data_IF_903993701739
#
_entry.id   IF_903993701739
#
_cell.length_a   1.000
_cell.length_b   1.000
_cell.length_c   1.000
_cell.angle_alpha   90.00
_cell.angle_beta   90.00
_cell.angle_gamma   90.00
#
_symmetry.space_group_name_H-M   'P 1'
#
loop_
_entity.id
_entity.type
_entity.pdbx_description
1 polymer ?
#
# COMPACT_ATOMS: atom_id res chain seq x y z
N UNK A 1 -3.45 -18.93 0.37
CA UNK A 1 -2.55 -18.50 -0.68
C UNK A 1 -2.34 -18.28 -1.93
N UNK A 2 -2.59 -17.71 -2.35
CA UNK A 2 -2.38 -18.04 -4.33
C UNK A 2 -1.44 -18.99 -4.93
N UNK A 3 -1.22 -20.13 -5.19
CA UNK A 3 -0.28 -20.22 -5.64
C UNK A 3 0.19 -19.75 -7.29
N UNK A 4 -0.64 -19.06 -7.48
CA UNK A 4 -0.71 -18.63 -9.45
C UNK A 4 -0.33 -17.32 -9.23
N UNK A 5 -0.31 -16.68 -8.30
CA UNK A 5 0.40 -14.67 -8.39
C UNK A 5 1.45 -14.79 -9.40
N UNK A 6 1.93 -15.50 -9.97
CA UNK A 6 2.99 -15.08 -11.11
C UNK A 6 2.35 -14.56 -12.18
N UNK A 7 1.43 -12.79 -11.90
CA UNK A 7 1.51 -12.41 -13.14
C UNK A 7 2.84 -12.47 -14.30
N UNK A 8 2.51 -13.03 -15.08
CA UNK A 8 3.49 -13.30 -16.31
C UNK A 8 4.17 -11.71 -16.59
N UNK A 9 4.62 -11.34 -16.07
CA UNK A 9 4.52 -9.61 -16.94
C UNK A 9 5.91 -10.27 -17.73
N UNK A 10 5.66 -9.44 -18.88
CA UNK A 10 6.93 -10.12 -20.20
C UNK A 10 8.08 -8.70 -20.21
N UNK A 11 8.54 -8.68 -18.94
CA UNK A 11 9.43 -7.72 -18.62
C UNK A 11 10.67 -7.36 -19.39
N UNK A 12 10.59 -6.70 -20.78
CA UNK A 12 12.20 -6.64 -21.30
C UNK A 12 12.62 -5.19 -20.96
N UNK A 13 14.05 -5.39 -21.40
CA UNK A 13 14.86 -3.86 -21.47
C UNK A 13 14.43 -2.33 -22.34
N UNK A 14 13.03 -2.99 -23.06
CA UNK A 14 11.99 -1.76 -23.70
C UNK A 14 11.22 -1.49 -22.68
N UNK A 15 10.74 -2.39 -21.52
CA UNK A 15 9.42 -2.34 -20.83
C UNK A 15 9.63 -0.81 -19.91
N UNK A 16 8.54 -0.07 -20.10
CA UNK A 16 8.67 0.88 -18.82
C UNK A 16 7.63 0.74 -17.95
N UNK A 17 8.20 0.40 -16.39
CA UNK A 17 7.10 0.13 -15.48
C UNK A 17 6.68 1.17 -14.41
N UNK A 18 5.31 1.23 -14.24
CA UNK A 18 4.82 1.53 -13.18
C UNK A 18 4.58 0.50 -11.69
N UNK A 19 5.52 0.37 -10.87
CA UNK A 19 5.49 -0.86 -9.67
C UNK A 19 4.59 0.13 -8.74
N UNK A 20 3.78 -0.60 -7.80
CA UNK A 20 3.02 -0.35 -6.35
C UNK A 20 3.47 -0.96 -5.84
N UNK A 21 4.05 -0.32 -4.43
CA UNK A 21 4.50 -0.87 -3.31
C UNK A 21 3.48 -0.57 -2.10
N UNK A 22 2.86 -1.43 -1.72
CA UNK A 22 1.77 -1.59 -0.27
C UNK A 22 1.24 -2.34 0.23
N UNK A 23 0.05 -2.34 0.61
CA UNK A 23 -1.25 -2.95 1.46
C UNK A 23 -1.60 -3.35 0.75
N UNK A 24 -3.11 -3.92 1.10
CA UNK A 24 -4.54 -3.91 1.01
C UNK A 24 -4.97 -2.79 -0.18
N UNK A 25 -4.64 -1.48 0.21
CA UNK A 25 -4.90 -0.44 -0.78
C UNK A 25 -4.19 -0.19 -1.74
N UNK A 26 -3.12 -1.13 -1.92
CA UNK A 26 -2.10 -1.17 -3.54
C UNK A 26 -2.86 -2.09 -4.48
N UNK A 27 -2.78 -3.07 -3.69
CA UNK A 27 -3.74 -4.57 -4.18
C UNK A 27 -4.76 -4.85 -4.90
N UNK A 28 -5.63 -2.98 -4.29
CA UNK A 28 -6.92 -2.81 -4.81
C UNK A 28 -8.19 -4.18 -4.11
N UNK A 29 -7.61 -4.52 -2.88
CA UNK A 29 -8.91 -5.17 -2.40
C UNK A 29 -10.45 -4.33 -2.00
N UNK A 30 -11.13 -5.62 -2.58
CA UNK A 30 -12.67 -4.78 -2.87
C UNK A 30 -12.75 -3.86 -3.85
N UNK A 31 -12.03 -3.77 -4.47
CA UNK A 31 -11.86 -3.04 -6.18
C UNK A 31 -12.94 -3.61 -7.10
N UNK A 32 -14.07 -4.25 -6.47
CA UNK A 32 -14.78 -5.11 -7.45
C UNK A 32 -16.17 -4.28 -8.05
N UNK A 33 -16.73 -4.71 -8.94
CA UNK A 33 -17.87 -4.17 -9.84
C UNK A 33 -19.19 -4.34 -8.71
N UNK A 34 -20.21 -3.33 -8.89
CA UNK A 34 -21.98 -3.41 -7.81
C UNK A 34 -22.29 -4.93 -8.75
N UNK A 35 -21.85 -5.72 -9.50
CA UNK A 35 -22.60 -6.49 -10.38
C UNK A 35 -21.93 -7.85 -9.16
N UNK A 36 -20.58 -7.85 -9.16
CA UNK A 36 -19.39 -8.91 -8.26
C UNK A 36 -20.15 -8.65 -6.92
N UNK A 37 -19.79 -6.93 -6.80
CA UNK A 37 -20.56 -7.23 -4.83
C UNK A 37 -22.03 -7.52 -4.40
N UNK A 38 -23.02 -7.66 -5.85
CA UNK A 38 -24.90 -8.10 -5.65
C UNK A 38 -23.84 -9.67 -5.13
N UNK A 39 -23.09 -10.57 -5.92
CA UNK A 39 -23.29 -11.81 -5.88
C UNK A 39 -22.79 -12.53 -4.14
N UNK A 40 -22.39 -11.29 -3.68
CA UNK A 40 -21.97 -11.71 -1.90
C UNK A 40 -22.88 -11.08 -0.71
N UNK A 41 -23.64 -12.50 -0.46
CA UNK A 41 -24.35 -12.07 0.76
C UNK A 41 -23.37 -11.59 2.00
N UNK A 42 -23.01 -10.50 1.80
CA UNK A 42 -21.85 -10.11 2.72
C UNK A 42 -22.55 -10.21 4.20
N UNK A 43 -22.76 -11.19 4.89
CA UNK A 43 -22.59 -10.95 6.59
C UNK A 43 -21.34 -10.55 6.89
N UNK A 44 -21.51 -10.24 8.42
CA UNK A 44 -20.25 -9.60 8.76
C UNK A 44 -19.02 -10.66 8.86
N UNK A 45 -19.54 -11.78 9.51
CA UNK A 45 -18.48 -13.03 9.83
C UNK A 45 -18.18 -13.45 8.43
N UNK A 46 -18.66 -13.46 6.94
CA UNK A 46 -17.54 -14.49 6.31
C UNK A 46 -16.99 -13.95 5.28
N UNK A 47 -16.07 -12.83 5.98
CA UNK A 47 -15.28 -11.68 5.41
C UNK A 47 -14.01 -11.80 4.75
N UNK A 48 -13.77 -12.87 5.62
CA UNK A 48 -12.38 -13.74 5.67
C UNK A 48 -12.62 -14.90 4.79
N UNK A 49 -13.28 -15.22 3.84
CA UNK A 49 -13.31 -16.40 3.07
C UNK A 49 -12.87 -16.31 1.65
N UNK A 50 -11.92 -16.83 1.24
CA UNK A 50 -11.43 -16.95 0.06
C UNK A 50 -12.22 -16.40 -1.28
N UNK A 51 -12.13 -15.30 -1.50
CA UNK A 51 -12.45 -14.67 -3.01
C UNK A 51 -11.50 -15.91 -3.66
N UNK A 52 -12.68 -16.30 -4.79
CA UNK A 52 -12.39 -17.17 -6.09
C UNK A 52 -11.03 -15.85 -6.68
N UNK A 53 -10.59 -17.08 -7.94
CA UNK A 53 -9.25 -16.66 -8.65
C UNK A 53 -9.81 -15.36 -9.39
N UNK A 54 -11.10 -15.54 -10.04
CA UNK A 54 -11.54 -14.85 -10.78
C UNK A 54 -12.00 -13.31 -9.85
N UNK A 55 -12.19 -13.35 -9.03
CA UNK A 55 -12.45 -11.57 -8.06
C UNK A 55 -11.24 -11.18 -7.65
N UNK A 56 -10.04 -11.61 -7.58
CA UNK A 56 -8.56 -11.63 -7.67
C UNK A 56 -8.33 -10.39 -8.75
N UNK A 57 -8.55 -11.19 -9.88
CA UNK A 57 -8.31 -10.34 -11.12
C UNK A 57 -9.03 -9.26 -11.69
N UNK A 58 -10.20 -9.12 -10.81
CA UNK A 58 -10.80 -7.73 -11.05
C UNK A 58 -10.57 -6.70 -9.79
N UNK A 59 -10.01 -7.21 -9.05
CA UNK A 59 -9.51 -5.92 -7.73
C UNK A 59 -8.25 -5.95 -8.47
N UNK A 60 -7.43 -6.68 -8.69
CA UNK A 60 -6.09 -6.20 -9.06
C UNK A 60 -5.98 -5.45 -10.65
N UNK A 61 -7.47 -5.54 -11.52
CA UNK A 61 -7.31 -5.10 -12.88
C UNK A 61 -8.16 -3.63 -12.58
N UNK A 62 -8.39 -3.23 -11.30
CA UNK A 62 -9.73 -2.16 -10.95
C UNK A 62 -8.79 -1.50 -9.73
N UNK A 63 -7.16 -1.82 -9.30
CA UNK A 63 -6.17 -1.34 -8.47
C UNK A 63 -5.70 0.03 -8.98
N UNK A 64 -5.12 1.11 -8.44
CA UNK A 64 -4.93 2.29 -8.93
C UNK A 64 -3.60 2.14 -9.71
N UNK A 65 -2.81 0.83 -9.44
CA UNK A 65 -1.84 0.92 -10.27
C UNK A 65 -2.06 0.72 -11.62
N UNK A 66 -3.11 -0.85 -11.95
CA UNK A 66 -4.00 -0.63 -13.23
C UNK A 66 -4.39 0.25 -14.02
N UNK A 67 -5.36 0.57 -13.47
CA UNK A 67 -6.11 1.99 -13.60
C UNK A 67 -5.48 2.94 -13.82
N UNK A 68 -4.40 3.55 -13.38
CA UNK A 68 -3.16 4.60 -13.93
C UNK A 68 -2.15 4.24 -15.00
N UNK A 69 -2.28 3.32 -15.46
CA UNK A 69 -1.76 2.25 -17.06
C UNK A 69 -2.69 2.49 -17.17
N UNK A 70 -3.80 2.08 -17.51
CA UNK A 70 -4.96 1.61 -18.74
C UNK A 70 -5.27 3.17 -19.00
N UNK A 71 -5.00 4.00 -17.65
CA UNK A 71 -6.16 5.03 -18.67
C UNK A 71 -5.38 6.95 -18.65
N UNK A 72 -4.03 6.59 -18.03
CA UNK A 72 -2.94 7.53 -18.01
C UNK A 72 -1.64 7.52 -18.33
N UNK A 73 -1.01 6.27 -17.97
CA UNK A 73 0.20 5.97 -18.43
C UNK A 73 0.07 4.59 -19.61
N UNK A 74 -0.25 4.85 -20.81
CA UNK A 74 -0.41 3.33 -21.77
C UNK A 74 0.99 2.76 -22.19
N UNK A 75 1.79 3.67 -21.98
CA UNK A 75 3.10 2.96 -22.29
C UNK A 75 3.92 2.02 -21.45
N UNK A 76 3.00 2.20 -20.19
CA UNK A 76 3.72 1.96 -19.04
C UNK A 76 3.41 0.56 -18.37
N UNK A 77 3.96 -0.97 -18.20
CA UNK A 77 3.38 -1.97 -17.81
C UNK A 77 3.55 -1.92 -16.50
N UNK A 78 2.10 -1.89 -15.85
CA UNK A 78 1.72 -1.74 -14.68
C UNK A 78 2.05 -2.91 -13.98
N UNK A 79 2.86 -3.08 -12.75
CA UNK A 79 3.18 -4.41 -11.65
C UNK A 79 3.04 -3.82 -10.30
N UNK A 80 1.93 -4.41 -9.83
CA UNK A 80 1.51 -4.63 -8.36
C UNK A 80 2.13 -5.64 -7.57
N UNK A 81 2.69 -5.22 -6.65
CA UNK A 81 3.49 -5.77 -5.95
C UNK A 81 2.60 -5.60 -4.26
N UNK A 82 1.62 -4.85 -4.32
CA UNK A 82 0.62 -4.68 -3.04
C UNK A 82 0.27 -5.90 -2.80
N UNK A 83 0.23 -6.68 -1.46
CA UNK A 83 -0.65 -7.39 -0.64
C UNK A 83 -1.22 -6.70 0.85
N UNK A 84 -2.06 -7.88 0.34
CA UNK A 84 -3.60 -7.92 1.92
C UNK A 84 -2.32 -7.83 3.47
N UNK A 85 -2.49 -6.95 4.29
CA UNK A 85 -1.90 -7.39 5.55
C UNK A 85 -0.76 -6.81 5.47
N UNK A 86 0.07 -6.44 4.60
CA UNK A 86 1.60 -6.25 4.28
C UNK A 86 1.92 -4.96 5.24
N UNK A 87 2.71 -5.34 5.96
CA UNK A 87 3.71 -3.88 6.49
C UNK A 87 4.39 -3.20 5.73
N UNK A 88 5.29 -1.88 5.97
CA UNK A 88 6.46 -1.54 5.01
C UNK A 88 7.42 -2.10 4.72
N UNK A 89 7.69 -3.11 5.84
CA UNK A 89 9.29 -3.53 5.25
C UNK A 89 8.59 -5.16 4.68
N UNK A 90 7.44 -5.64 4.76
CA UNK A 90 7.62 -6.85 3.87
C UNK A 90 7.05 -6.39 2.04
N UNK A 91 6.92 -4.90 1.78
CA UNK A 91 6.44 -4.14 0.76
C UNK A 91 7.66 -4.29 0.16
N UNK A 92 8.76 -3.69 0.92
CA UNK A 92 10.21 -3.47 0.33
C UNK A 92 10.22 -4.66 0.01
N UNK A 93 10.59 -5.36 0.91
CA UNK A 93 11.05 -6.79 0.67
C UNK A 93 10.50 -7.83 -0.62
N UNK A 94 9.22 -7.24 -1.13
CA UNK A 94 8.27 -8.04 -2.14
C UNK A 94 9.39 -7.45 -3.21
N UNK A 95 9.83 -6.28 -3.36
CA UNK A 95 10.35 -5.67 -4.23
C UNK A 95 11.81 -5.97 -4.69
N UNK A 96 12.45 -6.25 -3.23
CA UNK A 96 13.88 -6.49 -3.35
C UNK A 96 14.54 -7.43 -3.68
N UNK A 97 13.49 -9.18 -2.94
CA UNK A 97 13.91 -10.15 -3.05
C UNK A 97 13.21 -10.78 -4.21
N UNK A 98 11.96 -10.73 -4.29
CA UNK A 98 11.07 -11.52 -5.36
C UNK A 98 11.66 -11.30 -7.02
N UNK A 99 11.69 -9.74 -7.07
CA UNK A 99 12.34 -8.89 -8.07
C UNK A 99 12.67 -9.76 -9.41
N UNK A 100 14.49 -11.03 -8.73
CA UNK A 100 14.57 -11.74 -10.10
C UNK A 100 13.68 -12.52 -10.85
N UNK A 101 12.75 -12.81 -9.98
CA UNK A 101 11.79 -13.38 -10.73
C UNK A 101 10.44 -13.11 -12.27
N UNK A 102 10.63 -11.64 -11.64
CA UNK A 102 10.18 -10.54 -12.54
C UNK A 102 11.08 -9.60 -13.67
N UNK A 103 12.37 -9.79 -13.39
CA UNK A 103 13.23 -9.22 -14.51
C UNK A 103 12.84 -7.77 -14.23
N UNK A 104 12.40 -7.13 -13.21
CA UNK A 104 12.17 -5.26 -12.74
C UNK A 104 13.27 -4.60 -13.67
N UNK A 105 14.25 -5.52 -12.66
CA UNK A 105 15.95 -4.72 -13.12
C UNK A 105 16.31 -4.45 -14.48
N UNK A 106 15.50 -5.14 -15.48
CA UNK A 106 15.99 -5.10 -16.97
C UNK A 106 15.67 -4.17 -17.53
N UNK A 107 14.15 -3.37 -16.99
CA UNK A 107 13.27 -2.51 -17.47
C UNK A 107 13.78 -0.92 -18.12
N UNK A 108 13.76 -0.67 -18.89
CA UNK A 108 14.52 0.72 -19.49
C UNK A 108 13.37 1.89 -18.43
N UNK A 109 12.72 1.89 -18.30
CA UNK A 109 11.69 3.24 -16.84
C UNK A 109 11.31 2.25 -15.99
N UNK A 110 11.83 2.88 -14.97
CA UNK A 110 10.68 2.45 -13.33
C UNK A 110 10.41 3.81 -12.79
N UNK A 111 9.16 3.76 -12.27
CA UNK A 111 7.90 4.93 -11.55
C UNK A 111 7.90 3.82 -10.46
N UNK A 112 8.42 4.06 -9.11
CA UNK A 112 8.57 3.15 -8.27
C UNK A 112 7.14 4.32 -7.16
N UNK A 113 5.78 3.53 -7.36
CA UNK A 113 4.77 4.56 -6.23
C UNK A 113 4.53 3.59 -4.88
N UNK A 114 5.37 4.01 -3.48
CA UNK A 114 5.13 3.32 -2.32
C UNK A 114 4.06 4.08 -1.62
N UNK A 115 3.06 3.94 -1.44
CA UNK A 115 1.66 3.39 -0.39
C UNK A 115 1.63 2.72 0.70
N UNK A 116 2.14 3.71 1.48
CA UNK A 116 2.31 3.18 2.65
C UNK A 116 1.57 3.08 3.39
N UNK A 117 1.58 1.85 4.51
CA UNK A 117 0.58 1.06 5.14
C UNK A 117 0.91 1.74 6.84
N UNK A 118 0.47 1.79 7.84
CA UNK A 118 0.66 2.17 9.27
C UNK A 118 2.19 1.66 9.65
N UNK A 119 2.72 2.80 10.14
CA UNK A 119 3.94 2.03 11.06
C UNK A 119 3.92 0.81 12.33
N UNK A 120 3.19 1.22 12.96
CA UNK A 120 2.43 0.26 13.83
C UNK A 120 2.83 -1.48 13.48
N UNK A 121 2.91 -1.65 12.19
CA UNK A 121 2.50 -2.53 11.52
C UNK A 121 3.98 -3.45 11.51
N UNK A 122 4.52 -4.61 12.12
CA UNK A 122 5.30 -5.06 12.20
C UNK A 122 5.85 -6.50 11.39
N UNK A 123 6.53 -6.41 10.52
CA UNK A 123 6.92 -7.93 9.58
C UNK A 123 7.97 -8.62 10.25
N UNK A 124 7.82 -9.64 10.58
CA UNK A 124 8.98 -10.79 11.22
C UNK A 124 8.77 -11.87 9.88
N UNK A 125 10.14 -12.02 9.87
CA UNK A 125 10.86 -13.46 8.79
C UNK A 125 9.78 -14.67 9.44
N UNK A 126 8.76 -15.53 8.91
CA UNK A 126 8.38 -16.64 8.88
C UNK A 126 9.38 -17.49 9.72
N UNK A 127 9.69 -18.20 10.07
CA UNK A 127 10.01 -19.50 10.50
C UNK A 127 10.02 -20.33 9.79
N UNK A 128 10.89 -21.15 9.26
CA UNK A 128 10.69 -22.36 8.79
C UNK A 128 9.88 -23.72 9.18
N UNK A 129 9.54 -23.39 10.55
CA UNK A 129 9.40 -24.06 11.41
C UNK A 129 7.28 -24.11 10.99
N UNK A 130 7.20 -22.80 10.71
CA UNK A 130 5.50 -22.81 11.06
C UNK A 130 5.53 -23.21 9.35
N UNK A 131 4.86 -24.17 9.02
CA UNK A 131 4.61 -25.20 7.99
C UNK A 131 3.74 -24.52 7.13
N UNK A 132 3.90 -23.47 6.58
CA UNK A 132 3.03 -22.50 5.04
C UNK A 132 3.92 -22.65 4.46
N UNK A 133 3.17 -23.90 3.17
CA UNK A 133 3.59 -24.34 2.19
C UNK A 133 3.65 -23.00 1.30
N UNK A 134 3.97 -21.99 1.80
CA UNK A 134 3.72 -20.14 0.94
C UNK A 134 4.78 -19.37 0.91
N UNK A 135 4.78 -18.69 -0.09
CA UNK A 135 5.77 -17.99 -0.36
C UNK A 135 5.82 -16.13 0.14
N UNK A 136 4.68 -16.73 0.91
CA UNK A 136 4.99 -15.34 1.79
C UNK A 136 5.59 -15.16 3.74
N UNK A 137 7.29 -14.95 3.10
CA UNK A 137 8.53 -14.96 3.90
C UNK A 137 8.07 -13.95 5.20
N UNK A 138 6.79 -13.21 5.13
CA UNK A 138 7.12 -11.99 6.20
C UNK A 138 5.57 -12.94 6.64
N UNK A 139 5.34 -12.47 7.93
CA UNK A 139 4.10 -12.00 8.72
C UNK A 139 3.92 -10.97 9.09
N UNK A 140 3.04 -10.29 9.11
CA UNK A 140 2.51 -8.88 9.55
C UNK A 140 1.75 -8.89 10.93
N UNK A 141 2.02 -8.13 12.08
CA UNK A 141 1.49 -8.24 13.07
C UNK A 141 0.67 -6.57 13.00
N UNK A 142 -0.49 -6.72 13.97
CA UNK A 142 -0.88 -5.53 14.32
C UNK A 142 -0.80 -5.80 15.77
N UNK A 143 -0.60 -4.09 16.56
CA UNK A 143 -0.54 -3.70 17.97
C UNK A 143 -2.00 -4.39 18.63
N UNK A 144 -3.11 -4.42 18.00
CA UNK A 144 -4.58 -4.32 18.33
C UNK A 144 -5.06 -5.88 17.96
N UNK A 145 -4.60 -6.66 17.09
CA UNK A 145 -5.25 -8.06 16.63
C UNK A 145 -4.64 -8.82 17.22
N UNK A 146 -4.21 -9.67 18.29
CA UNK A 146 -3.86 -10.74 18.90
C UNK A 146 -5.38 -11.46 19.00
N UNK A 147 -6.19 -12.13 18.24
CA UNK A 147 -7.55 -12.66 18.96
C UNK A 147 -6.99 -13.45 19.81
N UNK A 148 -8.15 -13.98 20.69
CA UNK A 148 -7.67 -15.02 21.72
C UNK A 148 -7.91 -16.64 20.97
N UNK A 149 -8.18 -16.49 20.05
CA UNK A 149 -8.15 -17.77 19.11
C UNK A 149 -7.07 -18.12 18.19
N UNK A 150 -5.55 -16.72 18.66
CA UNK A 150 -4.25 -17.70 17.70
C UNK A 150 -3.80 -18.14 18.57
N UNK A 151 -2.78 -18.93 17.97
CA UNK A 151 -2.07 -19.67 18.57
C UNK A 151 -1.15 -19.01 19.63
N UNK A 152 -0.37 -20.24 20.36
CA UNK A 152 0.32 -19.63 21.48
C UNK A 152 1.57 -18.44 21.09
N UNK A 153 2.03 -19.10 20.02
CA UNK A 153 3.64 -18.91 19.62
C UNK A 153 3.34 -18.03 19.20
N UNK A 154 1.78 -17.43 18.60
CA UNK A 154 1.34 -15.70 18.01
C UNK A 154 1.21 -14.83 19.25
N UNK A 155 0.28 -15.47 20.00
CA UNK A 155 0.37 -14.81 21.33
C UNK A 155 1.49 -14.29 21.98
N UNK A 156 2.57 -14.98 22.01
CA UNK A 156 4.21 -14.80 22.72
C UNK A 156 4.92 -13.94 22.06
N UNK A 157 4.78 -13.71 20.68
CA UNK A 157 5.70 -12.84 19.43
C UNK A 157 4.75 -11.48 19.79
N UNK A 158 3.39 -11.36 20.62
CA UNK A 158 2.34 -9.98 20.18
C UNK A 158 2.66 -9.51 21.82
N UNK A 159 3.61 -10.26 22.84
CA UNK A 159 3.62 -10.18 24.24
C UNK A 159 5.00 -9.38 23.52
N UNK A 160 5.73 -10.34 23.48
CA UNK A 160 6.72 -9.57 23.14
C UNK A 160 7.02 -8.28 22.02
N UNK A 161 6.63 -8.10 21.14
CA UNK A 161 6.54 -7.17 20.22
C UNK A 161 5.89 -5.56 20.99
N UNK A 162 4.40 -5.66 21.71
CA UNK A 162 4.42 -5.01 22.54
C UNK A 162 5.11 -4.48 24.08
N UNK A 163 6.16 -5.16 24.64
CA UNK A 163 6.95 -5.01 25.23
C UNK A 163 7.94 -3.93 25.02
N UNK A 164 8.63 -4.29 23.69
CA UNK A 164 9.68 -3.12 23.00
C UNK A 164 8.79 -1.87 21.89
N UNK A 165 7.90 -2.12 21.62
CA UNK A 165 7.82 -1.16 20.31
C UNK A 165 7.49 0.34 20.94
N UNK A 166 8.03 0.88 20.45
CA UNK A 166 7.55 2.38 20.54
C UNK A 166 7.44 3.52 19.33
N UNK A 167 6.55 4.44 19.59
CA UNK A 167 6.86 5.29 17.83
C UNK A 167 8.02 5.41 17.83
N UNK A 168 9.04 5.84 18.69
CA UNK A 168 10.08 5.95 18.25
C UNK A 168 10.67 5.23 17.56
N UNK A 169 10.87 3.74 17.80
CA UNK A 169 11.57 2.48 17.30
C UNK A 169 10.98 2.20 15.84
N UNK A 170 9.64 2.29 16.07
CA UNK A 170 8.87 2.73 14.78
C UNK A 170 9.08 3.69 13.62
N UNK A 171 9.33 4.78 13.78
CA UNK A 171 10.22 5.42 13.01
C UNK A 171 11.71 5.16 12.52
N UNK A 172 12.11 4.89 13.43
CA UNK A 172 13.62 4.03 13.53
C UNK A 172 13.88 2.74 12.02
N UNK A 173 12.90 2.08 13.02
CA UNK A 173 12.80 1.33 11.41
C UNK A 173 12.18 1.46 10.34
N UNK A 174 11.30 2.58 10.01
CA UNK A 174 10.78 3.02 8.97
C UNK A 174 11.73 3.55 8.00
N UNK A 175 12.64 4.49 8.58
CA UNK A 175 13.67 5.27 7.83
C UNK A 175 14.73 4.07 7.56
N UNK A 176 15.04 3.11 8.05
CA UNK A 176 15.81 1.82 7.93
C UNK A 176 15.54 1.29 6.84
N UNK A 177 14.39 1.17 6.40
CA UNK A 177 13.74 0.79 5.17
C UNK A 177 13.29 1.39 3.99
N UNK A 178 13.17 2.45 4.18
CA UNK A 178 13.09 3.75 3.19
C UNK A 178 14.04 4.10 2.56
N UNK A 179 15.59 3.57 3.44
CA UNK A 179 17.02 4.07 3.07
C UNK A 179 17.59 2.61 2.07
N UNK A 180 16.67 1.79 2.43
CA UNK A 180 17.32 0.46 1.75
C UNK A 180 16.46 0.81 0.28
N UNK A 181 14.79 0.81 -0.20
CA UNK A 181 14.45 1.22 -1.01
C UNK A 181 15.21 2.70 -1.64
N UNK A 182 15.24 3.16 -1.03
CA UNK A 182 15.66 4.36 -2.17
C UNK A 182 17.44 4.20 -2.49
N UNK A 183 17.75 3.63 -1.97
CA UNK A 183 19.23 2.54 -2.43
C UNK A 183 19.10 1.78 -3.99
N UNK A 184 17.71 1.04 -3.50
CA UNK A 184 17.69 -0.02 -4.51
C UNK A 184 17.13 1.22 -5.64
N UNK A 185 16.22 2.10 -5.63
CA UNK A 185 16.02 2.85 -6.24
C UNK A 185 17.03 3.49 -7.30
N UNK A 186 18.09 4.12 -6.57
CA UNK A 186 19.56 4.99 -7.09
C UNK A 186 19.69 3.50 -7.82
N UNK A 187 20.47 2.04 -7.50
CA UNK A 187 21.23 1.42 -8.23
C UNK A 187 20.26 0.99 -9.24
N UNK A 188 18.90 1.16 -9.86
CA UNK A 188 18.49 0.67 -10.86
C UNK A 188 17.63 1.69 -11.56
N UNK A 189 17.99 2.69 -11.52
CA UNK A 189 17.26 4.06 -11.60
C UNK A 189 16.02 4.64 -11.72
N UNK A 190 15.31 4.01 -11.01
CA UNK A 190 13.79 4.21 -11.07
C UNK A 190 14.22 5.39 -9.84
N UNK A 191 12.70 5.79 -10.48
CA UNK A 191 12.07 7.26 -9.96
C UNK A 191 11.02 6.76 -8.70
N UNK A 192 11.34 7.56 -7.54
CA UNK A 192 10.51 7.41 -6.49
C UNK A 192 9.12 7.53 -5.33
N UNK A 193 8.12 8.10 -5.38
CA UNK A 193 7.24 8.32 -4.93
C UNK A 193 6.67 7.83 -3.61
N UNK A 194 6.84 8.17 -2.25
CA UNK A 194 6.30 7.85 -1.32
C UNK A 194 4.52 8.66 -1.32
N UNK A 195 3.95 8.25 -0.62
CA UNK A 195 2.55 8.66 -0.49
C UNK A 195 1.92 7.15 0.87
N UNK A 196 1.22 7.91 1.28
CA UNK A 196 0.51 6.83 2.76
C UNK A 196 -0.62 7.08 2.23
N UNK A 197 -1.56 5.70 2.39
CA UNK A 197 -3.09 5.22 2.10
C UNK A 197 -3.65 5.76 3.07
N UNK A 198 -3.67 5.32 4.30
CA UNK A 198 -4.28 5.68 5.88
C UNK A 198 -3.84 6.25 6.59
N UNK A 199 -2.39 6.23 6.79
CA UNK A 199 -1.91 6.48 8.07
C UNK A 199 -1.30 8.54 8.14
N UNK A 200 -1.72 8.93 9.07
CA UNK A 200 -1.49 10.05 8.95
C UNK A 200 0.17 10.52 9.88
N UNK A 201 0.89 9.66 10.36
CA UNK A 201 1.47 10.14 11.03
C UNK A 201 2.80 10.34 10.00
N UNK A 202 2.88 9.96 8.41
CA UNK A 202 3.92 10.19 7.96
C UNK A 202 4.37 11.52 7.65
N UNK A 203 4.39 12.86 8.48
CA UNK A 203 5.35 13.99 8.40
C UNK A 203 6.11 13.97 9.09
N UNK A 204 7.04 14.95 8.64
CA UNK A 204 8.67 15.24 9.39
C UNK A 204 8.51 15.78 10.86
N UNK A 205 7.11 16.64 11.24
CA UNK A 205 6.86 17.16 12.48
C UNK A 205 7.05 15.52 13.63
N UNK A 206 6.29 14.53 12.91
CA UNK A 206 5.73 13.46 13.62
C UNK A 206 7.54 12.65 13.91
N UNK A 207 8.22 12.66 12.85
CA UNK A 207 9.45 12.32 13.35
C UNK A 207 10.06 12.80 14.02
N UNK A 208 9.97 14.61 13.76
CA UNK A 208 10.69 14.85 14.74
C UNK A 208 10.77 15.11 16.29
N UNK A 209 9.40 15.07 16.25
CA UNK A 209 8.66 14.59 18.15
C UNK A 209 9.12 13.26 18.33
N UNK A 210 9.21 12.29 17.71
CA UNK A 210 9.03 10.80 18.55
C UNK A 210 10.44 10.56 18.01
N UNK A 211 11.75 11.19 17.50
CA UNK A 211 13.13 11.12 17.30
C UNK A 211 13.96 12.16 18.23
N UNK A 212 13.39 13.02 19.03
CA UNK A 212 14.51 14.04 19.38
C UNK A 212 15.12 13.49 20.24
N UNK A 213 14.53 12.39 21.48
CA UNK A 213 15.32 11.92 22.75
C UNK A 213 16.27 10.92 22.62
N UNK A 214 16.21 10.64 20.74
CA UNK A 214 17.25 9.28 20.52
C UNK A 214 17.83 9.70 19.46
N UNK A 215 18.99 10.92 19.88
CA UNK A 215 19.97 11.32 19.14
C UNK A 215 19.71 11.79 17.28
N UNK A 216 18.61 10.93 16.79
CA UNK A 216 18.38 10.21 15.88
C UNK A 216 18.14 11.20 14.03
N UNK A 217 17.89 12.67 14.99
CA UNK A 217 17.30 13.40 14.17
C UNK A 217 17.74 13.66 12.86
N UNK A 218 19.25 12.95 12.68
CA UNK A 218 20.34 13.01 11.28
C UNK A 218 19.73 12.44 10.32
N UNK A 219 18.95 11.04 10.86
CA UNK A 219 18.56 9.89 9.67
C UNK A 219 16.84 10.49 9.47
N UNK A 220 16.14 11.57 9.94
CA UNK A 220 14.78 12.47 9.59
C UNK A 220 15.22 12.92 7.89
N UNK A 221 16.62 13.43 8.04
CA UNK A 221 17.05 13.68 6.15
C UNK A 221 17.54 12.48 5.68
N UNK A 222 16.80 11.12 5.77
CA UNK A 222 17.34 10.09 4.32
C UNK A 222 16.04 10.52 3.81
N UNK A 223 14.49 11.01 4.15
CA UNK A 223 13.62 11.20 3.62
C UNK A 223 13.66 13.00 2.68
N UNK A 224 13.40 13.33 1.94
CA UNK A 224 13.67 14.70 1.15
C UNK A 224 12.03 14.80 1.37
N UNK A 225 11.74 15.06 2.37
CA UNK A 225 9.95 15.66 2.94
C UNK A 225 9.27 16.00 1.49
N UNK A 226 9.72 17.58 0.79
CA UNK A 226 9.45 17.94 0.25
C UNK A 226 9.36 17.09 -1.55
N UNK A 227 10.34 16.61 -1.66
CA UNK A 227 10.70 15.85 -3.03
C UNK A 227 9.96 14.39 -3.09
N UNK A 228 10.44 13.78 -2.08
CA UNK A 228 9.96 12.61 -1.79
C UNK A 228 8.87 12.17 -1.99
N UNK A 229 8.12 13.19 -0.69
CA UNK A 229 6.66 12.73 -0.31
C UNK A 229 5.80 13.41 -1.38
N UNK A 230 4.73 12.57 -1.33
CA UNK A 230 3.28 13.20 -1.96
C UNK A 230 1.88 13.29 -1.19
N UNK A 231 1.89 14.51 -0.92
CA UNK A 231 0.57 14.74 -0.05
C UNK A 231 -1.19 15.07 -0.89
N UNK A 232 -1.65 14.38 -0.99
CA UNK A 232 -2.57 14.42 -2.39
C UNK A 232 -3.76 15.47 -1.78
N UNK A 233 -3.47 16.40 -2.83
CA UNK A 233 -4.28 18.16 -1.74
C UNK A 233 -4.08 18.68 -0.56
N UNK A 234 -2.85 18.28 -0.33
CA UNK A 234 -2.83 18.71 0.93
C UNK A 234 -3.07 17.90 1.95
N UNK A 235 -3.16 16.61 1.39
CA UNK A 235 -4.31 15.66 2.87
C UNK A 235 -2.58 15.06 3.13
N UNK A 236 -2.93 14.37 4.63
CA UNK A 236 -1.87 13.68 4.82
C UNK A 236 -1.91 12.13 4.08
N UNK A 237 -2.88 11.46 3.74
CA UNK A 237 -2.97 10.07 3.33
C UNK A 237 -4.35 10.47 2.01
N UNK A 238 -4.19 9.15 1.75
CA UNK A 238 -5.36 9.04 0.88
C UNK A 238 -7.06 8.74 1.04
N UNK A 239 -6.96 8.19 2.24
CA UNK A 239 -8.07 7.81 3.26
C UNK A 239 -8.53 9.32 3.41
N UNK A 240 -8.00 9.88 3.89
CA UNK A 240 -8.64 11.49 4.34
C UNK A 240 -9.07 12.45 2.77
N UNK A 241 -8.67 12.52 1.56
CA UNK A 241 -8.89 12.23 0.87
C UNK A 241 -10.22 11.92 -0.13
N UNK A 242 -10.00 10.75 0.02
CA UNK A 242 -11.20 9.83 0.15
C UNK A 242 -12.66 9.90 0.90
N UNK A 243 -11.99 10.03 2.06
CA UNK A 243 -13.13 10.83 2.88
C UNK A 243 -13.80 11.95 3.24
N UNK A 244 -13.24 13.07 3.07
CA UNK A 244 -13.68 14.55 2.43
C UNK A 244 -14.69 14.29 1.49
N UNK A 245 -14.59 13.85 0.39
CA UNK A 245 -15.59 13.07 -1.02
C UNK A 245 -16.41 12.71 -0.67
N UNK A 246 -16.53 11.93 0.09
CA UNK A 246 -17.19 10.87 0.71
C UNK A 246 -18.40 11.14 1.93
N UNK A 247 -17.64 12.23 2.85
CA UNK A 247 -19.08 12.63 4.30
C UNK A 247 -18.26 13.65 4.40
N UNK A 248 -17.31 14.28 6.42
CA UNK A 248 -17.27 15.16 6.11
C UNK A 248 -16.03 15.34 6.78
N UNK A 249 -15.46 16.72 6.80
CA UNK A 249 -14.38 17.47 7.21
C UNK A 249 -14.00 16.98 8.61
N UNK A 250 -14.26 16.90 9.38
CA UNK A 250 -14.39 16.32 10.64
C UNK A 250 -14.02 14.81 11.32
N UNK A 251 -14.27 14.05 9.63
CA UNK A 251 -13.79 13.10 9.68
C UNK A 251 -12.37 12.33 9.35
N UNK A 252 -12.00 13.56 9.26
CA UNK A 252 -10.12 13.46 8.62
C UNK A 252 -9.21 12.92 9.98
N UNK A 253 -8.38 12.94 9.93
CA UNK A 253 -7.75 12.00 10.82
C UNK A 253 -8.57 11.04 11.88
N UNK A 254 -9.86 10.48 11.69
CA UNK A 254 -10.25 9.37 12.46
C UNK A 254 -10.44 7.88 11.59
N UNK A 255 -11.04 7.32 12.45
CA UNK A 255 -11.31 5.71 11.50
C UNK A 255 -12.91 5.62 11.54
N UNK A 256 -13.58 6.96 12.02
CA UNK A 256 -15.05 6.65 11.25
C UNK A 256 -15.33 6.56 10.03
N UNK A 257 -14.79 7.26 9.06
CA UNK A 257 -15.38 6.24 7.74
C UNK A 257 -14.95 4.77 7.64
N UNK A 258 -14.36 4.33 8.61
CA UNK A 258 -14.01 3.01 8.25
C UNK A 258 -15.02 1.98 9.02
N UNK A 259 -15.33 2.04 10.24
CA UNK A 259 -16.44 1.77 10.76
C UNK A 259 -17.48 2.03 10.32
N UNK A 260 -18.16 3.19 9.40
CA UNK A 260 -18.92 3.39 8.95
C UNK A 260 -19.12 2.74 7.27
N UNK A 261 -18.29 2.26 6.89
CA UNK A 261 -17.94 1.83 5.31
C UNK A 261 -18.60 0.45 5.91
N UNK A 262 -17.89 -0.37 6.66
CA UNK A 262 -18.21 -1.58 7.40
C UNK A 262 -19.60 -1.75 8.16
N UNK A 263 -20.17 -1.00 8.76
CA UNK A 263 -20.98 -1.13 9.27
C UNK A 263 -22.14 -0.60 8.26
N UNK A 264 -22.31 -0.09 7.10
CA UNK A 264 -23.34 0.51 6.26
C UNK A 264 -22.96 -0.23 4.78
N UNK A 265 -22.22 -0.89 4.89
CA UNK A 265 -22.04 -1.85 3.24
C UNK A 265 -21.60 -0.92 2.56
N UNK A 266 -20.67 -0.37 2.79
CA UNK A 266 -20.09 0.95 1.63
C UNK A 266 -20.01 2.44 2.33
N UNK A 267 -19.76 3.19 1.61
CA UNK A 267 -20.10 4.38 1.27
C UNK A 267 -20.97 5.08 0.72
N UNK A 268 -22.00 5.89 1.03
CA UNK A 268 -23.41 6.51 -0.13
C UNK A 268 -22.95 6.61 -1.35
N UNK A 269 -22.10 7.52 -1.32
CA UNK A 269 -21.61 8.11 -3.06
C UNK A 269 -20.38 6.75 -3.69
N UNK A 270 -20.38 5.96 -2.83
CA UNK A 270 -19.35 4.68 -3.86
C UNK A 270 -18.12 5.00 -3.48
N UNK A 271 -17.16 5.93 -2.79
CA UNK A 271 -15.96 6.00 -2.68
C UNK A 271 -14.96 4.70 -2.13
N UNK A 272 -15.62 3.93 -0.57
CA UNK A 272 -15.14 2.84 -0.13
C UNK A 272 -16.54 1.61 -0.61
N UNK A 273 -15.50 0.72 -0.10
CA UNK A 273 -16.80 -0.68 0.15
C UNK A 273 -17.01 -1.42 1.02
N UNK A 274 -17.99 -2.22 1.17
CA UNK A 274 -18.11 -2.68 2.41
C UNK A 274 -16.99 -3.38 3.33
N UNK A 275 -16.17 -3.67 2.43
CA UNK A 275 -14.70 -4.20 3.79
C UNK A 275 -13.82 -2.72 3.81
N UNK A 276 -14.51 -1.65 3.66
CA UNK A 276 -13.69 0.06 3.85
C UNK A 276 -12.39 0.13 3.49
N UNK A 277 -12.36 -0.88 2.03
CA UNK A 277 -11.30 -0.49 1.04
C UNK A 277 -11.57 0.35 0.07
N UNK A 278 -10.85 1.20 -0.48
CA UNK A 278 -11.18 1.99 -1.69
C UNK A 278 -12.05 1.10 -2.74
N UNK A 279 -13.46 1.69 -3.48
CA UNK A 279 -14.08 1.22 -4.64
C UNK A 279 -12.79 1.46 -5.85
N UNK A 280 -13.78 0.70 -6.81
CA UNK A 280 -13.18 1.02 -8.02
C UNK A 280 -13.38 2.56 -8.40
N UNK A 281 -13.97 3.55 -7.60
CA UNK A 281 -14.08 4.95 -8.07
C UNK A 281 -13.12 5.41 -7.04
N UNK A 282 -12.75 5.16 -6.01
CA UNK A 282 -11.45 5.57 -5.46
C UNK A 282 -10.05 5.12 -5.53
N UNK A 283 -9.85 3.96 -6.29
CA UNK A 283 -8.98 4.09 -6.95
C UNK A 283 -8.72 4.49 -7.84
N UNK A 284 -9.69 4.83 -8.71
CA UNK A 284 -9.35 5.94 -9.88
C UNK A 284 -9.18 7.16 -9.20
N UNK A 285 -9.74 7.80 -8.45
CA UNK A 285 -9.30 8.81 -7.89
C UNK A 285 -7.78 8.79 -7.25
N UNK A 286 -7.19 7.64 -6.68
CA UNK A 286 -5.95 7.64 -6.29
C UNK A 286 -4.92 7.56 -7.40
N UNK A 287 -5.27 6.63 -8.49
CA UNK A 287 -4.65 6.47 -10.11
C UNK A 287 -4.39 8.36 -10.40
N UNK A 288 -5.56 8.75 -10.81
CA UNK A 288 -5.46 10.01 -11.25
C UNK A 288 -4.90 10.98 -10.23
N UNK A 289 -4.39 11.00 -8.89
CA UNK A 289 -3.69 12.08 -8.13
C UNK A 289 -2.94 11.19 -8.33
N UNK A 290 -2.22 10.48 -8.29
CA UNK A 290 -0.74 9.82 -8.37
C UNK A 290 -0.11 10.35 -9.83
N UNK A 291 -0.79 10.44 -10.71
CA UNK A 291 -0.31 10.62 -12.06
C UNK A 291 -0.36 12.13 -11.96
N UNK A 292 -1.21 12.80 -11.50
CA UNK A 292 -1.09 14.41 -11.66
C UNK A 292 0.54 14.57 -10.93
N UNK A 293 1.05 14.31 -10.23
CA UNK A 293 1.92 14.13 -9.31
C UNK A 293 3.00 13.93 -10.51
N UNK A 294 3.08 12.59 -10.98
CA UNK A 294 4.04 12.02 -11.90
C UNK A 294 4.46 12.70 -13.04
N UNK A 295 3.18 13.44 -13.35
CA UNK A 295 3.27 14.45 -14.49
C UNK A 295 3.84 15.89 -14.11
N UNK A 296 3.26 16.38 -13.28
CA UNK A 296 4.19 17.85 -12.77
C UNK A 296 5.79 17.54 -12.37
N UNK A 297 6.14 16.13 -12.04
CA UNK A 297 7.55 15.96 -11.95
C UNK A 297 8.15 15.53 -12.85
N UNK A 298 7.38 16.10 -13.75
CA UNK A 298 7.90 15.90 -15.68
C UNK A 298 8.62 14.41 -15.67
N UNK A 299 8.19 13.55 -15.25
CA UNK A 299 8.64 11.56 -15.14
C UNK A 299 7.88 11.66 -17.04
N UNK A 300 6.87 11.84 -17.31
CA UNK A 300 5.87 11.26 -18.11
C UNK A 300 5.89 12.77 -19.05
N UNK A 301 6.31 12.51 -21.03
CA UNK A 301 6.04 13.23 -21.20
C UNK A 301 4.35 13.26 -22.44
N UNK A 302 3.58 13.93 -22.90
CA UNK A 302 2.58 13.25 -23.70
C UNK A 302 1.51 12.99 -23.24
N UNK A 303 1.01 12.90 -21.50
CA UNK A 303 -0.04 12.29 -21.16
C UNK A 303 -1.22 13.09 -21.81
N UNK A 304 -2.62 12.71 -21.91
CA UNK A 304 -3.44 13.47 -22.60
C UNK A 304 -4.18 13.45 -20.96
N UNK A 305 -4.26 14.86 -20.44
CA UNK A 305 -4.66 14.92 -19.41
C UNK A 305 -6.37 15.21 -19.80
N UNK A 306 -7.20 14.38 -18.94
CA UNK A 306 -8.70 14.28 -19.21
C UNK A 306 -8.53 15.79 -18.51
N UNK A 307 -9.21 16.29 -19.12
CA UNK A 307 -9.74 17.81 -18.56
C UNK A 307 -11.34 17.44 -17.95
N UNK A 308 -11.41 17.42 -16.77
CA UNK A 308 -12.48 17.38 -15.96
C UNK A 308 -13.06 18.52 -15.38
#
# INVERSE_FOLDING_TARGET
MHKDFKQKYNITSDSRLLIGLGDSFTEGQGALSDETWSLYNYSSEERTQDLRYDELEEELSNSWVHQMCKNHMPSYTPVNLGFRGNGNKSAIKNLTTLNPDLNIESAKEKIVVFHLTDMMRYDYLNSPLANTNEHNHYTTMWPHTAAESDPEWKKALWTGYRGFWSEGFGCVEFLINIQDLKNWCKLHDAKLILTSAFSQEYTKKYFEHHLIHYHYNRFIDIIDWENDFYYPEGYNCFSDLLCVKEFREDWIGTQDWYWYSFKNGGSKNGWFTPCAHPSVKGHALIAEKIFQEIYNRGWVKNATIPLI
#
